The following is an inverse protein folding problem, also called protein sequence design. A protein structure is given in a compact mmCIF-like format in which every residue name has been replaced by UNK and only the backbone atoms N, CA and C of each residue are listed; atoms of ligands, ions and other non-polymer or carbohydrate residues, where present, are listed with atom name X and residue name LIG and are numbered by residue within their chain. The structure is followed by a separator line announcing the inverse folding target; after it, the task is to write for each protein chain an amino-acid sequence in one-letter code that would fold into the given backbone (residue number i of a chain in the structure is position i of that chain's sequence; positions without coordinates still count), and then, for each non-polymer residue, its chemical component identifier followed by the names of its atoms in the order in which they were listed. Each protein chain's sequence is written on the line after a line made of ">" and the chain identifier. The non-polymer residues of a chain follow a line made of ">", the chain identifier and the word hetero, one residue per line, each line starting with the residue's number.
data_IF_187267597659
#
_entry.id   IF_187267597659
#
_cell.length_a   1.000
_cell.length_b   1.000
_cell.length_c   1.000
_cell.angle_alpha   90.00
_cell.angle_beta   90.00
_cell.angle_gamma   90.00
#
_symmetry.space_group_name_H-M   'P 1'
#
loop_
_entity.id
_entity.type
_entity.pdbx_description
1 polymer ?
#
# COMPACT_ATOMS: atom_id res chain seq x y z
N UNK A 1 -5.64 -7.22 10.10
CA UNK A 1 -3.92 -7.13 9.69
C UNK A 1 -3.49 -6.08 10.33
N UNK A 2 -2.59 -6.23 11.25
CA UNK A 2 -1.95 -5.38 11.91
C UNK A 2 -0.92 -5.40 11.12
N UNK A 3 -0.05 -3.94 11.12
CA UNK A 3 1.07 -3.60 10.03
C UNK A 3 2.27 -3.15 11.48
N UNK A 4 3.61 -3.85 11.66
CA UNK A 4 4.52 -3.10 12.22
C UNK A 4 5.48 -2.35 11.35
N UNK A 5 5.48 -1.36 11.74
CA UNK A 5 6.35 -0.84 10.57
C UNK A 5 8.16 -0.32 11.49
N UNK A 6 9.44 -0.65 11.27
CA UNK A 6 10.51 -0.30 11.95
C UNK A 6 11.48 0.75 11.06
N UNK A 7 12.32 1.21 11.50
CA UNK A 7 13.23 1.96 10.91
C UNK A 7 14.31 0.82 10.60
N UNK A 8 14.97 1.11 8.99
CA UNK A 8 15.75 0.17 8.56
C UNK A 8 16.85 -0.37 9.39
N UNK A 9 17.35 -0.06 10.50
CA UNK A 9 18.21 -0.06 11.17
C UNK A 9 17.72 -1.27 12.30
N UNK A 10 16.62 -0.98 12.40
CA UNK A 10 15.92 -1.23 13.65
C UNK A 10 15.16 -2.88 13.26
N UNK A 11 15.03 -3.02 11.66
CA UNK A 11 14.27 -4.20 11.07
C UNK A 11 15.27 -5.49 11.57
N UNK A 12 16.59 -5.55 11.51
CA UNK A 12 16.87 -6.58 12.01
C UNK A 12 17.39 -7.54 13.66
N UNK A 13 17.28 -6.04 13.98
CA UNK A 13 16.80 -6.49 15.49
C UNK A 13 15.54 -6.96 15.82
N UNK A 14 14.62 -6.54 15.79
CA UNK A 14 13.22 -7.02 15.24
C UNK A 14 13.23 -8.62 14.93
N UNK A 15 13.77 -8.49 13.72
CA UNK A 15 13.40 -10.06 13.02
C UNK A 15 14.00 -10.97 14.04
N UNK A 16 15.27 -10.55 14.74
CA UNK A 16 16.31 -11.81 15.84
C UNK A 16 14.80 -11.60 16.82
N UNK A 17 14.75 -10.68 17.63
CA UNK A 17 13.25 -10.65 18.81
C UNK A 17 12.28 -11.27 18.51
N UNK A 18 11.88 -11.41 17.15
CA UNK A 18 11.09 -12.17 16.69
C UNK A 18 11.00 -14.01 16.33
N UNK A 19 12.18 -13.76 15.88
CA UNK A 19 12.54 -15.58 15.76
C UNK A 19 13.21 -15.88 17.33
N UNK A 20 13.94 -15.32 18.01
CA UNK A 20 13.71 -15.69 19.69
C UNK A 20 12.58 -16.37 20.39
N UNK A 21 11.53 -15.95 19.84
CA UNK A 21 10.11 -16.65 20.46
C UNK A 21 9.93 -17.40 19.58
N UNK A 22 10.14 -18.53 19.21
CA UNK A 22 9.84 -19.37 18.22
C UNK A 22 8.75 -19.73 17.05
N UNK A 23 8.41 -18.44 16.82
CA UNK A 23 7.92 -17.96 15.69
C UNK A 23 8.34 -18.55 14.37
N UNK A 24 7.39 -19.28 13.27
CA UNK A 24 7.75 -19.08 12.44
C UNK A 24 7.74 -18.30 11.49
N UNK A 25 8.34 -17.28 10.79
CA UNK A 25 8.48 -16.26 9.90
C UNK A 25 8.43 -16.41 8.49
N UNK A 26 7.75 -16.20 7.49
CA UNK A 26 7.82 -16.20 6.44
C UNK A 26 8.33 -15.05 5.71
N UNK A 27 9.23 -14.99 4.77
CA UNK A 27 10.11 -13.88 4.66
C UNK A 27 8.74 -13.88 2.97
N UNK A 28 8.92 -12.64 2.91
CA UNK A 28 7.63 -11.96 1.12
C UNK A 28 8.73 -11.63 0.22
N UNK A 29 8.45 -11.38 -0.93
CA UNK A 29 8.96 -10.61 -1.67
C UNK A 29 8.60 -8.98 -1.33
N UNK A 30 9.17 -8.15 -1.66
CA UNK A 30 8.93 -6.99 -1.42
C UNK A 30 9.31 -6.13 0.14
N UNK A 31 10.25 -6.86 0.40
CA UNK A 31 11.12 -6.53 1.65
C UNK A 31 10.24 -6.40 3.23
N UNK A 32 8.83 -7.50 3.12
CA UNK A 32 8.09 -7.58 4.10
C UNK A 32 8.01 -9.27 4.67
N UNK A 33 7.40 -9.37 5.99
CA UNK A 33 7.49 -10.70 6.08
C UNK A 33 6.47 -11.13 7.54
N UNK A 34 6.07 -12.13 7.49
CA UNK A 34 4.89 -12.22 8.29
C UNK A 34 5.19 -13.64 8.79
N UNK A 35 4.37 -13.54 10.31
CA UNK A 35 4.31 -14.33 11.18
C UNK A 35 3.16 -14.41 12.07
N UNK A 36 2.67 -15.09 12.82
CA UNK A 36 1.47 -15.82 13.74
C UNK A 36 2.19 -15.31 14.81
N UNK A 37 1.34 -14.32 16.02
CA UNK A 37 1.36 -14.16 17.12
C UNK A 37 -0.15 -13.76 17.90
N UNK A 38 -0.25 -14.92 18.95
CA UNK A 38 -1.61 -14.93 19.81
C UNK A 38 -2.58 -14.80 18.63
N UNK A 39 -2.57 -15.90 17.75
CA UNK A 39 -4.14 -15.57 16.66
C UNK A 39 -3.93 -15.19 15.61
N UNK A 40 -3.33 -13.51 15.88
CA UNK A 40 -3.42 -12.99 15.30
C UNK A 40 -2.32 -13.01 13.83
N UNK A 41 -2.73 -12.79 12.35
CA UNK A 41 -1.51 -12.58 11.51
C UNK A 41 -1.10 -11.26 11.54
N UNK A 42 0.45 -11.10 11.43
CA UNK A 42 1.69 -9.66 11.51
C UNK A 42 2.08 -9.65 10.44
N UNK A 43 1.93 -8.51 9.72
CA UNK A 43 2.75 -8.36 8.68
C UNK A 43 3.80 -7.38 8.75
N UNK A 44 4.61 -7.35 8.66
CA UNK A 44 6.22 -6.61 8.98
C UNK A 44 6.78 -5.90 8.01
N UNK A 45 6.91 -4.78 7.98
CA UNK A 45 7.23 -3.89 6.78
C UNK A 45 8.73 -4.08 7.19
N UNK A 46 9.86 -3.33 6.39
CA UNK A 46 11.01 -2.61 6.68
C UNK A 46 10.43 -1.00 6.03
N UNK A 47 9.91 -1.01 5.31
CA UNK A 47 9.58 0.36 4.73
C UNK A 47 8.02 0.83 4.59
N UNK A 48 7.98 2.13 5.56
CA UNK A 48 6.61 2.56 5.81
C UNK A 48 5.93 3.06 4.32
N UNK A 49 6.23 3.54 3.08
CA UNK A 49 5.73 3.61 2.08
C UNK A 49 6.34 2.93 1.00
N UNK A 50 4.72 2.56 0.47
CA UNK A 50 5.84 1.40 -0.68
C UNK A 50 5.38 2.03 -2.19
N UNK A 51 6.66 2.48 -2.03
CA UNK A 51 6.91 3.23 -3.42
C UNK A 51 8.01 2.78 -4.11
N UNK A 52 7.66 2.51 -5.72
CA UNK A 52 8.82 1.35 -6.61
C UNK A 52 9.93 2.29 -7.13
N UNK A 53 9.45 3.87 -6.95
CA UNK A 53 10.40 4.64 -7.45
C UNK A 53 11.69 4.85 -6.90
N UNK A 54 12.85 4.24 -7.82
CA UNK A 54 14.07 4.26 -6.23
C UNK A 54 14.62 5.71 -6.00
N UNK A 55 14.39 7.14 -7.21
CA UNK A 55 15.16 8.30 -7.05
C UNK A 55 14.45 8.86 -5.74
N UNK A 56 12.84 8.08 -5.53
CA UNK A 56 12.29 9.45 -4.43
C UNK A 56 12.52 8.87 -2.92
N UNK A 57 13.52 7.38 -3.00
CA UNK A 57 13.76 6.50 -2.10
C UNK A 57 14.39 7.99 -0.39
N UNK A 58 15.47 8.23 -1.23
CA UNK A 58 16.19 9.45 -0.46
C UNK A 58 15.12 10.44 0.56
N UNK A 59 14.35 10.73 -0.46
CA UNK A 59 13.33 12.02 0.05
C UNK A 59 12.30 11.74 0.81
N UNK A 60 11.90 10.03 0.87
CA UNK A 60 11.01 9.58 1.74
C UNK A 60 11.15 9.16 2.63
N UNK A 61 12.52 9.02 3.07
CA UNK A 61 13.07 8.64 3.91
C UNK A 61 13.34 9.58 4.54
N UNK A 62 13.97 10.52 4.60
CA UNK A 62 13.92 11.89 5.39
C UNK A 62 12.86 12.37 5.29
N UNK A 63 11.70 12.44 4.66
CA UNK A 63 10.73 13.28 5.54
C UNK A 63 10.09 12.31 6.29
N UNK A 64 9.98 10.57 6.39
CA UNK A 64 9.59 9.73 6.97
C UNK A 64 10.14 10.38 8.81
N UNK A 65 11.60 9.89 8.67
CA UNK A 65 12.82 10.56 10.06
C UNK A 65 12.31 11.76 10.70
N UNK A 66 11.55 13.08 9.73
CA UNK A 66 11.22 14.21 10.30
C UNK A 66 9.81 14.17 10.68
N UNK A 67 8.89 13.30 9.97
CA UNK A 67 7.39 13.01 10.55
C UNK A 67 7.19 11.86 11.44
N UNK A 68 7.57 11.37 11.69
CA UNK A 68 8.05 9.50 11.96
C UNK A 68 6.91 9.11 12.86
N UNK A 69 6.23 10.13 13.96
CA UNK A 69 5.58 9.30 14.94
C UNK A 69 4.70 9.86 15.65
N UNK A 70 3.60 9.80 15.97
CA UNK A 70 2.88 10.50 17.06
C UNK A 70 3.02 9.03 18.03
N UNK A 71 2.97 9.43 19.44
CA UNK A 71 2.80 8.51 20.47
C UNK A 71 1.68 8.82 21.32
N UNK A 72 0.95 7.22 21.41
CA UNK A 72 -0.08 6.21 21.89
C UNK A 72 -0.10 5.84 23.08
N UNK A 73 -1.02 6.59 24.05
CA UNK A 73 -0.40 5.21 25.19
C UNK A 73 -1.60 4.10 25.41
N UNK A 74 -1.47 3.04 25.22
CA UNK A 74 -2.44 1.85 25.10
C UNK A 74 -1.66 1.18 26.47
N UNK A 75 -2.91 1.11 27.26
CA UNK A 75 -2.85 0.10 28.61
C UNK A 75 -1.35 0.23 29.52
N UNK A 76 -1.43 1.92 29.44
CA UNK A 76 0.02 2.51 30.28
C UNK A 76 1.27 2.33 29.59
N UNK A 77 1.42 1.86 28.72
CA UNK A 77 2.33 1.53 27.89
C UNK A 77 2.52 2.67 26.38
N UNK A 78 3.21 3.50 25.95
CA UNK A 78 4.16 4.38 25.55
C UNK A 78 4.06 3.47 24.20
N UNK A 79 3.14 3.52 22.62
CA UNK A 79 3.48 2.90 21.71
C UNK A 79 3.56 4.07 20.35
N UNK A 80 4.40 4.31 19.43
CA UNK A 80 4.50 4.99 18.31
C UNK A 80 3.82 4.29 17.19
N UNK A 81 2.68 5.24 16.90
CA UNK A 81 2.21 4.92 15.68
C UNK A 81 2.59 6.22 14.46
N UNK A 82 1.91 5.88 13.37
CA UNK A 82 1.99 7.02 12.46
C UNK A 82 1.36 8.09 12.80
N UNK A 83 2.35 9.42 11.94
CA UNK A 83 1.22 10.60 11.91
C UNK A 83 0.70 10.43 11.50
N UNK A 84 -0.90 11.76 11.56
CA UNK A 84 -1.62 11.33 10.38
C UNK A 84 -1.58 11.31 9.02
N UNK A 85 -0.39 12.58 8.57
CA UNK A 85 -0.20 12.83 7.32
C UNK A 85 0.80 11.47 6.67
N UNK A 86 1.58 10.51 7.17
CA UNK A 86 2.08 9.62 7.07
C UNK A 86 1.19 8.33 7.26
N UNK A 87 0.18 8.25 7.64
CA UNK A 87 -0.73 7.03 8.00
C UNK A 87 -1.60 7.54 6.29
N UNK A 88 -1.63 8.97 5.93
CA UNK A 88 -2.68 8.86 4.69
C UNK A 88 -1.42 8.79 3.26
N UNK A 89 -0.46 9.07 3.60
CA UNK A 89 0.83 8.56 2.47
C UNK A 89 0.67 6.73 2.23
N UNK A 90 1.25 6.49 4.17
CA UNK A 90 1.20 4.91 3.36
C UNK A 90 -0.02 4.06 3.11
N UNK A 91 -1.60 4.55 3.25
CA UNK A 91 -2.21 3.56 2.87
C UNK A 91 -2.83 4.00 1.84
N UNK A 92 -2.40 5.33 1.41
CA UNK A 92 -2.69 5.11 -0.44
C UNK A 92 -1.49 4.66 -1.13
N UNK A 93 -0.12 4.82 -0.60
CA UNK A 93 0.59 3.96 -1.57
C UNK A 93 0.68 2.82 -1.89
N UNK A 94 0.33 1.79 -0.26
CA UNK A 94 -0.28 0.47 -0.21
C UNK A 94 -1.06 0.64 -1.48
N UNK A 95 -2.48 1.25 -1.61
CA UNK A 95 -3.24 0.66 -2.28
C UNK A 95 -2.89 0.60 -3.68
N UNK A 96 -2.34 1.27 -3.94
CA UNK A 96 -1.69 1.98 -5.15
C UNK A 96 -0.53 0.78 -5.48
N UNK A 97 0.16 0.05 -4.58
CA UNK A 97 1.01 -0.99 -4.91
C UNK A 97 -0.02 -1.86 -5.37
N UNK A 98 -1.34 -2.09 -4.52
CA UNK A 98 -1.73 -3.02 -4.58
C UNK A 98 -2.90 -3.57 -5.71
N UNK A 99 -3.35 -2.21 -6.52
CA UNK A 99 -3.46 -2.15 -7.57
C UNK A 99 -2.74 -2.08 -9.04
N UNK A 100 -1.62 -1.66 -8.82
CA UNK A 100 -0.49 -1.86 -9.77
C UNK A 100 0.01 -3.61 -9.69
N UNK A 101 -0.49 -4.21 -8.73
CA UNK A 101 -0.08 -5.64 -8.84
C UNK A 101 -1.27 -6.62 -9.13
N UNK A 102 -2.09 -6.77 -8.34
CA UNK A 102 -3.21 -7.51 -9.05
C UNK A 102 -4.50 -7.00 -8.78
N UNK A 103 -4.76 -5.70 -8.12
CA UNK A 103 -6.21 -5.18 -7.97
C UNK A 103 -6.33 -5.27 -6.46
N UNK A 104 -7.07 -4.27 -6.25
CA UNK A 104 -7.92 -4.50 -4.81
C UNK A 104 -9.76 -4.95 -4.78
N UNK A 105 -10.04 -4.89 -3.36
CA UNK A 105 -11.28 -4.60 -3.35
C UNK A 105 -11.85 -3.89 -2.79
N UNK A 106 -13.18 -3.40 -2.63
CA UNK A 106 -13.70 -2.62 -2.07
C UNK A 106 -13.37 -2.35 -0.23
N UNK A 107 -12.85 -3.61 0.22
CA UNK A 107 -12.49 -3.63 2.00
C UNK A 107 -11.03 -2.39 1.53
N UNK A 108 -10.21 -2.12 0.68
CA UNK A 108 -8.96 -1.54 0.92
C UNK A 108 -9.58 0.09 0.53
N UNK A 109 -10.80 0.58 -0.39
CA UNK A 109 -11.41 1.65 -0.73
C UNK A 109 -11.56 2.21 1.35
N UNK A 110 -12.58 1.50 1.48
CA UNK A 110 -12.66 1.72 2.82
C UNK A 110 -12.09 1.57 3.91
N UNK A 111 -11.01 1.57 3.99
CA UNK A 111 -9.78 1.74 4.85
C UNK A 111 -9.19 3.11 4.60
N UNK A 112 -9.01 3.39 3.32
CA UNK A 112 -8.85 4.82 2.91
C UNK A 112 -10.07 6.05 3.45
N UNK A 113 -11.29 5.33 3.06
CA UNK A 113 -12.22 6.56 3.67
C UNK A 113 -12.01 6.75 4.80
N UNK A 114 -12.03 5.52 6.03
CA UNK A 114 -11.99 5.50 7.18
C UNK A 114 -10.93 6.20 7.84
N UNK A 115 -9.70 6.17 7.43
CA UNK A 115 -8.84 7.07 7.44
C UNK A 115 -8.44 8.48 6.96
N UNK A 116 -9.36 8.50 6.26
CA UNK A 116 -9.59 10.26 6.09
C UNK A 116 -10.72 10.89 6.79
N UNK A 117 -11.53 10.03 7.12
CA UNK A 117 -12.93 10.49 8.18
C UNK A 117 -12.21 10.58 9.76
N UNK A 118 -11.32 9.53 10.08
CA UNK A 118 -10.57 9.63 11.40
C UNK A 118 -9.81 10.97 11.73
N UNK A 119 -9.06 11.24 10.85
CA UNK A 119 -7.94 12.05 10.71
C UNK A 119 -8.38 13.21 10.07
N UNK A 120 -9.92 13.70 9.74
CA UNK A 120 -10.11 14.96 9.15
C UNK A 120 -9.85 16.47 10.29
N UNK A 121 -9.03 17.37 9.38
CA UNK A 121 -9.11 18.31 10.16
C UNK A 121 -7.48 18.53 10.72
N UNK A 122 -6.81 17.15 10.56
CA UNK A 122 -5.69 16.78 11.33
C UNK A 122 -4.65 16.90 10.63
N UNK A 123 -4.64 17.15 9.03
CA UNK A 123 -3.35 16.90 8.01
C UNK A 123 -3.64 18.16 7.43
N UNK A 124 -2.61 18.95 7.31
CA UNK A 124 -2.27 19.94 5.99
C UNK A 124 -2.62 19.31 4.82
N UNK A 125 -3.66 19.53 4.10
CA UNK A 125 -4.37 19.22 2.59
C UNK A 125 -3.11 19.65 1.57
N UNK A 126 -2.74 21.04 1.88
CA UNK A 126 -1.93 21.44 0.88
C UNK A 126 -0.18 20.66 0.85
N UNK A 127 0.14 20.22 2.35
CA UNK A 127 1.36 19.63 2.06
C UNK A 127 1.28 18.50 1.55
N UNK A 128 -0.19 17.57 2.10
CA UNK A 128 -0.44 15.87 1.24
C UNK A 128 -0.40 15.83 -0.50
N UNK A 129 -0.72 17.02 -0.41
CA UNK A 129 -1.33 17.24 -2.10
C UNK A 129 0.15 17.64 -2.44
N UNK A 130 1.27 18.22 -2.04
CA UNK A 130 2.08 18.64 -2.65
C UNK A 130 3.17 17.94 -3.07
N UNK A 131 3.28 16.71 -2.04
CA UNK A 131 3.89 15.21 -1.47
C UNK A 131 3.39 14.57 -2.79
N UNK A 132 2.41 14.25 -2.92
CA UNK A 132 1.44 13.23 -3.55
C UNK A 132 2.03 13.91 -5.30
N UNK A 133 1.75 15.43 -5.07
CA UNK A 133 2.68 16.00 -6.75
C UNK A 133 4.04 15.47 -7.01
N UNK A 134 4.81 15.82 -6.30
CA UNK A 134 6.23 15.56 -6.29
C UNK A 134 6.58 13.95 -6.26
N UNK A 135 5.48 13.22 -5.83
CA UNK A 135 5.81 11.48 -5.92
C UNK A 135 4.72 11.13 -7.33
N UNK A 136 4.59 11.88 -8.34
CA UNK A 136 4.31 11.61 -9.56
C UNK A 136 2.69 10.75 -9.30
N UNK A 137 1.96 10.84 -8.64
CA UNK A 137 0.77 10.05 -8.10
C UNK A 137 -0.35 10.61 -7.87
N UNK A 138 -0.89 12.10 -7.87
CA UNK A 138 -1.20 13.22 -7.66
C UNK A 138 -2.51 12.45 -8.67
N UNK A 139 -2.43 12.28 -9.49
CA UNK A 139 -3.68 12.44 -10.47
C UNK A 139 -4.30 10.98 -10.07
N UNK A 140 -3.29 9.68 -9.75
CA UNK A 140 -4.28 9.27 -9.14
C UNK A 140 -4.73 8.89 -8.25
N UNK A 141 -4.37 10.00 -6.89
CA UNK A 141 -5.16 10.47 -5.81
C UNK A 141 -6.15 11.20 -6.23
N UNK A 142 -6.25 11.84 -7.35
CA UNK A 142 -7.51 12.13 -7.73
C UNK A 142 -8.59 11.27 -8.33
N UNK A 143 -8.14 10.24 -9.12
CA UNK A 143 -9.18 9.10 -9.15
C UNK A 143 -9.70 8.42 -8.37
N UNK A 144 -8.63 8.15 -7.18
CA UNK A 144 -9.29 7.63 -5.97
C UNK A 144 -10.43 8.08 -5.26
N UNK A 145 -10.10 9.52 -4.76
CA UNK A 145 -11.09 10.21 -4.26
C UNK A 145 -12.09 10.69 -4.78
N UNK A 146 -12.36 10.44 -6.17
CA UNK A 146 -13.50 10.49 -7.02
C UNK A 146 -14.45 9.88 -7.08
N UNK A 147 -13.72 8.35 -6.60
CA UNK A 147 -14.37 6.94 -6.85
C UNK A 147 -15.02 7.06 -5.11
N UNK A 148 -14.31 7.30 -3.98
CA UNK A 148 -14.75 7.74 -2.80
C UNK A 148 -15.93 8.21 -2.43
N UNK A 149 -15.87 9.44 -3.40
CA UNK A 149 -17.40 10.74 -3.03
C UNK A 149 -17.69 10.04 -4.30
N UNK A 150 -17.92 9.38 -5.33
CA UNK A 150 -18.99 9.04 -6.55
C UNK A 150 -19.71 7.81 -6.51
N UNK A 151 -18.83 6.79 -5.94
CA UNK A 151 -19.54 5.61 -5.41
C UNK A 151 -19.53 4.58 -4.04
N UNK A 152 -18.98 5.51 -3.43
CA UNK A 152 -18.76 4.94 -1.71
C UNK A 152 -19.61 6.14 -0.90
N UNK A 153 -19.98 6.81 -1.34
CA UNK A 153 -20.69 8.21 -1.14
C UNK A 153 -20.46 8.85 0.47
N UNK A 154 -18.43 8.88 0.34
CA UNK A 154 -17.82 9.63 1.07
C UNK A 154 -18.84 11.39 0.67
N UNK A 155 -18.53 11.91 2.03
CA UNK A 155 -18.66 13.06 1.62
C UNK A 155 -17.84 14.00 1.09
N UNK A 156 -17.72 14.83 0.29
CA UNK A 156 -16.19 15.23 0.24
C UNK A 156 -15.18 15.93 0.94
N UNK A 157 -16.26 16.78 1.84
CA UNK A 157 -15.43 18.17 2.67
C UNK A 157 -14.38 16.85 3.86
N UNK A 158 -15.08 15.38 3.68
CA UNK A 158 -13.68 14.70 4.38
C UNK A 158 -12.20 14.52 3.78
N UNK A 159 -12.46 14.83 2.33
CA UNK A 159 -10.94 14.49 1.83
C UNK A 159 -10.10 15.37 2.24
N UNK A 160 -9.05 14.90 2.10
CA UNK A 160 -8.05 16.16 2.71
C UNK A 160 -7.61 17.70 1.76
N UNK A 161 -7.96 17.58 0.43
CA UNK A 161 -7.46 18.40 -0.51
C UNK A 161 -8.98 18.18 -1.27
N UNK A 162 -9.61 19.37 -2.39
CA UNK A 162 -10.45 19.33 -3.23
C UNK A 162 -10.02 18.31 -4.59
N UNK A 163 -11.11 17.90 -4.93
CA UNK A 163 -11.49 16.90 -5.90
C UNK A 163 -10.87 18.37 -7.15
N UNK A 164 -10.17 17.81 -8.19
CA UNK A 164 -9.82 18.46 -9.43
C UNK A 164 -11.01 18.12 -10.63
N UNK A 165 -12.22 17.52 -10.07
CA UNK A 165 -13.42 17.73 -11.00
C UNK A 165 -13.01 16.68 -12.45
N UNK A 166 -12.22 16.53 -12.69
CA UNK A 166 -11.68 15.72 -14.26
C UNK A 166 -11.40 14.50 -14.21
N UNK A 167 -11.75 14.07 -13.29
CA UNK A 167 -10.91 12.13 -13.03
C UNK A 167 -11.88 11.80 -13.17
N UNK A 168 -12.23 11.10 -14.48
CA UNK A 168 -13.00 9.77 -14.48
C UNK A 168 -12.80 8.30 -13.26
N UNK A 169 -13.62 8.05 -12.52
CA UNK A 169 -13.26 6.59 -11.40
C UNK A 169 -13.58 5.81 -11.81
N UNK A 170 -14.81 5.53 -13.06
CA UNK A 170 -15.46 4.38 -13.69
C UNK A 170 -14.73 2.94 -14.04
N UNK A 171 -13.66 3.47 -14.68
CA UNK A 171 -12.70 2.59 -14.65
C UNK A 171 -11.95 1.54 -13.20
N UNK A 172 -11.52 2.48 -12.61
CA UNK A 172 -11.04 2.01 -11.34
C UNK A 172 -12.13 1.22 -10.23
N UNK A 173 -13.65 1.61 -10.47
CA UNK A 173 -14.52 0.93 -9.50
C UNK A 173 -15.00 -0.12 -10.38
N UNK A 174 -14.98 -0.29 -11.92
CA UNK A 174 -15.00 -1.76 -12.37
C UNK A 174 -14.28 -2.70 -12.45
N UNK A 175 -12.51 -2.57 -12.20
CA UNK A 175 -11.58 -3.32 -12.12
C UNK A 175 -11.74 -4.04 -10.45
N UNK A 176 -12.20 -2.88 -9.81
CA UNK A 176 -12.12 -3.14 -8.50
C UNK A 176 -13.44 -4.18 -8.47
N UNK A 177 -14.46 -3.89 -8.75
CA UNK A 177 -15.05 -5.02 -8.40
C UNK A 177 -15.32 -6.27 -9.48
N UNK A 178 -14.60 -6.53 -10.43
CA UNK A 178 -14.44 -7.27 -11.17
C UNK A 178 -12.84 -8.17 -10.09
N UNK A 179 -11.74 -8.01 -10.35
CA UNK A 179 -11.03 -8.33 -9.28
C UNK A 179 -11.05 -8.70 -8.06
N UNK A 180 -11.86 -8.44 -7.32
CA UNK A 180 -11.88 -8.70 -5.63
C UNK A 180 -11.19 -8.35 -5.13
N UNK A 181 -10.82 -9.00 -4.01
CA UNK A 181 -9.61 -8.89 -2.62
C UNK A 181 -8.46 -9.41 -3.60
N UNK A 182 -7.22 -9.08 -4.33
CA UNK A 182 -6.50 -9.16 -4.37
C UNK A 182 -6.15 -10.39 -5.90
N UNK A 183 -7.12 -9.81 -6.34
CA UNK A 183 -7.50 -10.66 -7.65
C UNK A 183 -7.68 -11.78 -7.40
N UNK A 184 -8.16 -12.54 -6.21
CA UNK A 184 -8.97 -13.67 -6.30
C UNK A 184 -10.00 -14.22 -7.08
N UNK A 185 -10.85 -13.51 -7.46
CA UNK A 185 -12.05 -12.88 -8.25
C UNK A 185 -11.77 -13.14 -9.42
N UNK A 186 -10.75 -12.39 -9.90
CA UNK A 186 -10.56 -12.32 -11.50
C UNK A 186 -10.07 -12.93 -12.25
N UNK A 187 -11.49 -13.60 -13.07
CA UNK A 187 -11.98 -14.38 -13.94
C UNK A 187 -10.85 -14.49 -15.69
N UNK A 188 -10.29 -12.84 -15.87
CA UNK A 188 -9.36 -12.69 -16.83
C UNK A 188 -8.34 -13.62 -17.18
N UNK A 189 -7.27 -13.49 -15.64
CA UNK A 189 -6.16 -14.42 -15.49
C UNK A 189 -5.99 -14.99 -14.95
N UNK A 190 -7.23 -15.97 -14.29
CA UNK A 190 -7.18 -17.22 -14.05
C UNK A 190 -7.82 -16.98 -12.75
N UNK A 191 -8.87 -17.39 -11.49
CA UNK A 191 -8.84 -17.57 -10.47
C UNK A 191 -7.84 -18.08 -9.58
N UNK A 192 -8.06 -17.86 -8.39
CA UNK A 192 -6.73 -19.03 -7.29
C UNK A 192 -7.74 -19.63 -7.08
N UNK A 193 -8.40 -21.13 -6.85
CA UNK A 193 -8.76 -21.88 -5.97
C UNK A 193 -8.43 -21.55 -4.81
N UNK A 194 -9.41 -21.59 -3.91
CA UNK A 194 -9.81 -21.00 -2.54
C UNK A 194 -8.86 -22.25 -2.00
N UNK A 195 -9.12 -23.94 -1.97
CA UNK A 195 -8.26 -24.57 -1.47
C UNK A 195 -7.44 -25.69 -1.99
N UNK A 196 -6.36 -24.92 -2.78
CA UNK A 196 -5.19 -25.27 -3.17
C UNK A 196 -4.36 -24.49 -2.98
N UNK A 197 -4.13 -23.60 -2.81
CA UNK A 197 -3.23 -22.22 -2.91
C UNK A 197 -2.61 -21.89 -3.96
N UNK A 198 -2.87 -22.78 -5.30
CA UNK A 198 -2.61 -22.31 -6.82
C UNK A 198 -2.85 -20.99 -7.31
N UNK A 199 -1.26 -20.91 -7.03
CA UNK A 199 -1.10 -19.15 -7.87
C UNK A 199 -1.64 -19.19 -9.36
N UNK A 200 -2.17 -17.44 -9.71
CA UNK A 200 -2.89 -17.22 -11.16
C UNK A 200 -1.70 -17.65 -12.02
N UNK A 201 -2.57 -18.32 -12.97
CA UNK A 201 -1.58 -18.99 -14.37
C UNK A 201 -1.31 -18.23 -14.99
N UNK A 202 -1.67 -17.09 -15.11
CA UNK A 202 -1.10 -16.09 -15.74
C UNK A 202 -1.20 -14.57 -15.00
N UNK A 203 0.11 -14.28 -14.60
CA UNK A 203 0.92 -13.26 -13.41
C UNK A 203 1.51 -11.87 -14.49
N UNK A 204 1.71 -12.37 -15.46
CA UNK A 204 1.76 -11.08 -16.63
C UNK A 204 1.09 -10.61 -16.90
N UNK A 205 0.32 -11.56 -17.53
CA UNK A 205 -1.19 -10.65 -18.23
C UNK A 205 -1.71 -9.75 -17.64
N UNK A 206 -1.72 -10.25 -16.20
CA UNK A 206 -2.53 -9.44 -14.74
C UNK A 206 -1.78 -8.39 -14.85
N UNK A 207 -0.32 -8.10 -14.82
CA UNK A 207 0.82 -7.22 -14.36
C UNK A 207 0.53 -6.13 -15.28
N UNK A 208 0.28 -6.47 -16.79
CA UNK A 208 0.61 -5.76 -17.97
C UNK A 208 -0.85 -5.12 -18.32
N UNK A 209 -1.97 -5.69 -18.03
CA UNK A 209 -3.60 -5.38 -17.30
C UNK A 209 -3.39 -3.90 -16.86
N UNK A 210 -2.61 -3.94 -15.97
CA UNK A 210 -2.76 -2.90 -14.78
C UNK A 210 -1.96 -1.99 -14.58
N UNK A 211 -0.61 -2.32 -15.47
CA UNK A 211 0.19 -1.32 -15.98
C UNK A 211 -0.56 -0.44 -16.84
N UNK A 212 -1.47 -0.97 -18.00
CA UNK A 212 -1.95 -0.20 -18.84
C UNK A 212 -2.68 1.02 -18.80
N UNK A 213 -3.59 0.15 -17.33
CA UNK A 213 -4.83 1.36 -16.61
C UNK A 213 -3.88 2.10 -15.77
N UNK A 214 -3.02 1.78 -15.27
CA UNK A 214 -2.55 3.18 -14.22
C UNK A 214 -1.32 3.83 -15.24
N UNK A 215 -0.39 3.42 -16.14
CA UNK A 215 0.38 4.30 -16.34
C UNK A 215 -0.20 5.66 -16.62
N UNK A 216 -0.95 5.89 -17.22
CA UNK A 216 -1.69 7.75 -17.52
C UNK A 216 -1.71 8.22 -15.85
N UNK A 217 -1.65 7.59 -15.03
CA UNK A 217 -2.26 8.20 -13.53
C UNK A 217 -1.12 8.27 -12.43
N UNK A 218 -0.21 7.05 -12.81
CA UNK A 218 0.96 6.96 -12.18
C UNK A 218 1.82 6.49 -12.81
N UNK A 219 2.81 7.48 -13.65
CA UNK A 219 3.57 6.59 -14.70
C UNK A 219 4.99 6.61 -14.25
N UNK A 220 5.54 6.96 -13.24
CA UNK A 220 6.75 6.26 -12.43
C UNK A 220 6.27 5.07 -11.86
N UNK A 221 5.56 4.99 -10.53
CA UNK A 221 4.86 3.59 -10.04
C UNK A 221 4.81 2.54 -10.54
N UNK A 222 4.01 2.69 -11.83
CA UNK A 222 3.42 1.99 -12.91
C UNK A 222 4.59 1.29 -13.92
N UNK A 223 5.55 2.02 -13.89
CA UNK A 223 7.18 1.86 -14.75
C UNK A 223 7.77 1.25 -14.11
N UNK A 224 8.32 1.65 -12.77
CA UNK A 224 9.07 1.08 -11.84
C UNK A 224 8.50 -0.42 -10.97
N UNK A 225 7.31 -0.76 -10.98
CA UNK A 225 6.70 -1.38 -9.98
C UNK A 225 7.27 -3.02 -10.74
N UNK A 226 7.10 -2.96 -12.05
CA UNK A 226 7.22 -4.37 -12.44
C UNK A 226 8.77 -4.38 -12.63
N UNK A 227 9.38 -3.96 -12.70
CA UNK A 227 11.02 -3.77 -12.45
C UNK A 227 11.56 -4.26 -11.52
N UNK A 228 10.86 -3.48 -9.84
CA UNK A 228 11.65 -3.61 -8.59
C UNK A 228 11.39 -5.03 -8.70
N UNK A 229 10.04 -5.52 -9.12
CA UNK A 229 9.09 -6.90 -8.87
C UNK A 229 10.23 -8.04 -9.39
N UNK A 230 11.00 -7.67 -10.47
CA UNK A 230 12.03 -8.12 -11.21
C UNK A 230 12.96 -8.42 -10.36
N UNK A 231 13.71 -7.58 -10.11
CA UNK A 231 15.39 -7.22 -9.62
C UNK A 231 14.83 -8.02 -7.78
N UNK A 232 13.60 -8.16 -7.25
CA UNK A 232 13.34 -8.73 -5.85
C UNK A 232 13.41 -9.64 -5.86
N UNK A 233 12.80 -10.74 -7.04
CA UNK A 233 12.64 -12.24 -7.50
C UNK A 233 14.39 -12.81 -7.39
N UNK A 234 14.88 -11.58 -8.31
CA UNK A 234 16.64 -12.52 -8.47
C UNK A 234 16.99 -12.72 -7.21
N UNK A 235 17.02 -11.27 -6.26
CA UNK A 235 17.66 -11.19 -5.51
C UNK A 235 17.61 -12.47 -4.29
N UNK A 236 16.12 -12.69 -4.62
CA UNK A 236 15.44 -13.60 -3.64
C UNK A 236 16.20 -15.33 -3.81
N UNK A 237 15.96 -15.85 -5.59
CA UNK A 237 16.62 -16.79 -6.10
C UNK A 237 18.59 -16.77 -5.68
N UNK A 238 19.08 -15.46 -5.56
CA UNK A 238 20.84 -15.84 -5.64
C UNK A 238 20.85 -15.70 -4.23
N UNK A 239 20.15 -15.66 -2.95
CA UNK A 239 20.44 -15.74 -1.42
C UNK A 239 19.85 -16.98 -1.13
N UNK A 240 19.30 -18.08 -1.75
CA UNK A 240 18.74 -19.19 -1.64
C UNK A 240 19.42 -20.31 -1.94
N UNK A 241 20.56 -19.76 -3.14
CA UNK A 241 21.69 -20.61 -3.16
C UNK A 241 23.20 -20.28 -2.81
#
# INVERSE_FOLDING_TARGET
>A
MQIGVFRKKESGKAYKLIADTGVTIKRQAGFSMTYQWKGCLIEHHKRVLDVHNPFLHTYLHSFFEENYCQELVLDGKVVNILSPLLTHLSVNTHILKHMLAFGIGIRQLCDTASVYRHYYGEVDGAELEKIYHKMGIYRWIQVLNALLVGYLGMPADFLPFPLSGNEDAEWMIEDVLQVGNFGFYDKRFGSKSMNTGTRRQNAIGSLFHHFKMNVCYAPAEACWFPLMQACSHVSNFLKFR
#
